data_IF_614883935361
#
_entry.id   IF_614883935361
#
_cell.length_a   1.000
_cell.length_b   1.000
_cell.length_c   1.000
_cell.angle_alpha   90.00
_cell.angle_beta   90.00
_cell.angle_gamma   90.00
#
_symmetry.space_group_name_H-M   'P 1'
#
loop_
_entity.id
_entity.type
_entity.pdbx_description
1 polymer ?
#
# COMPACT_ATOMS: atom_id res chain seq x y z
N UNK A 1 -18.27 21.25 -9.05
CA UNK A 1 -17.25 21.97 -8.45
C UNK A 1 -16.87 20.71 -7.70
N UNK A 2 -15.74 19.61 -8.04
CA UNK A 2 -14.97 18.75 -7.60
C UNK A 2 -14.22 19.54 -6.50
N UNK A 3 -14.56 18.57 -5.72
CA UNK A 3 -13.92 19.27 -4.27
C UNK A 3 -12.95 17.96 -3.92
N UNK A 4 -12.24 17.64 -4.99
CA UNK A 4 -10.82 16.82 -4.94
C UNK A 4 -9.63 17.79 -4.52
N UNK A 5 -9.51 17.05 -2.94
CA UNK A 5 -8.03 17.61 -2.57
C UNK A 5 -6.73 17.73 -2.80
N UNK A 6 -6.21 18.12 -4.42
CA UNK A 6 -4.84 17.97 -4.64
C UNK A 6 -4.04 18.36 -4.45
N UNK A 7 -2.95 17.11 -4.46
CA UNK A 7 -1.62 17.63 -3.79
C UNK A 7 -0.60 18.47 -4.80
N UNK A 8 0.49 18.49 -4.17
CA UNK A 8 1.56 18.93 -4.83
C UNK A 8 2.50 18.30 -5.89
N UNK A 9 2.64 19.01 -7.53
CA UNK A 9 2.24 20.45 -7.37
C UNK A 9 1.48 21.28 -8.03
N UNK A 10 0.37 20.47 -8.01
CA UNK A 10 -1.15 20.65 -8.71
C UNK A 10 -1.41 21.57 -8.43
N UNK A 11 -1.41 22.07 -6.79
CA UNK A 11 -1.87 23.36 -6.18
C UNK A 11 -0.78 23.86 -5.13
N UNK A 12 -1.02 25.34 -5.37
CA UNK A 12 0.04 26.31 -4.84
C UNK A 12 -0.29 26.59 -3.26
N UNK A 13 -0.94 25.69 -2.90
CA UNK A 13 -1.65 25.91 -1.27
C UNK A 13 -1.85 24.83 -0.90
N UNK A 14 -1.61 23.36 -1.57
CA UNK A 14 -1.84 22.11 -1.17
C UNK A 14 -1.16 21.64 0.11
N UNK A 15 0.23 22.42 0.43
CA UNK A 15 1.43 21.68 1.42
C UNK A 15 0.06 20.87 2.56
N UNK A 16 -0.71 21.26 3.10
CA UNK A 16 -1.35 20.61 4.23
C UNK A 16 -2.18 19.22 3.73
N UNK A 17 -2.82 19.07 2.78
CA UNK A 17 -3.54 17.78 2.02
C UNK A 17 -2.11 16.78 1.66
N UNK A 18 -1.13 17.77 1.11
CA UNK A 18 -0.23 16.76 0.74
C UNK A 18 0.26 16.07 1.93
N UNK A 19 0.64 17.06 2.93
CA UNK A 19 1.63 15.89 4.60
C UNK A 19 0.53 15.27 4.72
N UNK A 20 -1.55 15.65 4.85
CA UNK A 20 -1.68 14.69 5.57
C UNK A 20 -1.79 13.76 4.44
N UNK A 21 -2.07 13.79 3.43
CA UNK A 21 -2.38 11.70 2.24
C UNK A 21 -0.96 11.48 2.88
N UNK A 22 0.61 11.95 2.75
CA UNK A 22 1.48 11.22 3.01
C UNK A 22 2.05 10.34 4.27
N UNK A 23 1.13 11.12 4.97
CA UNK A 23 1.00 10.76 6.75
C UNK A 23 0.23 9.62 7.07
N UNK A 24 -0.43 9.79 6.46
CA UNK A 24 -1.41 8.29 5.98
C UNK A 24 -0.93 7.33 5.66
N UNK A 25 -0.30 7.62 4.63
CA UNK A 25 0.35 6.56 3.43
C UNK A 25 1.67 6.04 4.62
N UNK A 26 1.98 6.92 5.26
CA UNK A 26 3.09 6.31 6.30
C UNK A 26 2.42 5.39 7.49
N UNK A 27 1.48 6.12 7.67
CA UNK A 27 0.56 5.42 9.23
C UNK A 27 0.17 3.80 8.64
N UNK A 28 -0.01 3.41 7.38
CA UNK A 28 -0.21 2.03 7.23
C UNK A 28 0.95 1.49 7.01
N UNK A 29 1.98 1.57 6.46
CA UNK A 29 3.18 1.16 6.23
C UNK A 29 3.79 1.04 7.64
N UNK A 30 3.78 1.59 8.75
CA UNK A 30 4.07 1.17 9.68
C UNK A 30 3.28 0.42 10.60
N UNK A 31 1.93 -0.01 10.50
CA UNK A 31 0.83 -0.77 10.88
C UNK A 31 1.45 -2.32 10.36
N UNK A 32 1.90 -2.12 9.28
CA UNK A 32 2.15 -3.48 7.95
C UNK A 32 3.47 -3.68 8.68
N UNK A 33 4.27 -3.10 8.97
CA UNK A 33 5.58 -3.60 9.88
C UNK A 33 5.62 -3.90 11.29
N UNK A 34 4.42 -3.65 11.78
CA UNK A 34 4.07 -4.41 13.14
C UNK A 34 3.57 -5.58 12.98
N UNK A 35 2.33 -5.66 11.98
CA UNK A 35 1.72 -6.97 11.50
C UNK A 35 2.67 -7.71 11.39
N UNK A 36 3.74 -7.57 10.70
CA UNK A 36 4.76 -8.55 9.54
C UNK A 36 5.60 -8.85 10.66
N UNK A 37 6.15 -7.96 12.16
CA UNK A 37 6.71 -8.56 12.57
C UNK A 37 6.27 -9.59 13.68
N UNK A 38 4.80 -9.44 13.81
CA UNK A 38 3.95 -10.31 14.44
C UNK A 38 4.20 -11.70 14.04
N UNK A 39 4.75 -12.73 14.45
CA UNK A 39 4.63 -14.32 14.68
C UNK A 39 3.34 -15.01 14.52
N UNK A 40 2.63 -14.59 15.35
CA UNK A 40 1.31 -14.69 15.34
C UNK A 40 0.35 -14.37 13.94
N UNK A 41 0.93 -13.53 13.52
CA UNK A 41 0.05 -13.36 12.16
C UNK A 41 0.19 -14.27 11.15
N UNK A 42 -0.62 -14.69 9.87
CA UNK A 42 -0.49 -15.39 8.79
C UNK A 42 0.88 -14.86 7.43
N UNK A 43 1.54 -15.38 7.14
CA UNK A 43 2.51 -15.15 6.11
C UNK A 43 1.69 -14.42 4.97
N UNK A 44 0.98 -14.98 4.59
CA UNK A 44 0.11 -14.93 3.67
C UNK A 44 -1.17 -15.25 4.00
N UNK A 45 -2.71 -14.41 3.76
CA UNK A 45 -4.05 -14.27 3.26
C UNK A 45 -4.51 -14.75 2.15
N UNK A 46 -4.32 -16.05 1.99
CA UNK A 46 -4.64 -16.92 0.40
C UNK A 46 -6.27 -16.57 -0.14
N UNK A 47 -6.33 -15.82 -1.08
CA UNK A 47 -7.33 -15.70 -1.70
C UNK A 47 -7.05 -16.17 -3.34
N UNK A 48 -8.51 -16.94 -3.66
CA UNK A 48 -8.49 -17.22 -5.10
C UNK A 48 -8.01 -16.11 -6.00
N UNK A 49 -7.26 -16.09 -7.36
CA UNK A 49 -7.26 -15.27 -8.51
C UNK A 49 -8.34 -14.70 -8.33
N UNK A 50 -9.64 -14.86 -8.69
CA UNK A 50 -10.49 -14.28 -9.50
C UNK A 50 -11.25 -13.85 -7.87
N UNK A 51 -11.26 -14.48 -6.85
CA UNK A 51 -11.69 -13.66 -5.74
C UNK A 51 -10.63 -12.20 -5.26
N UNK A 52 -9.86 -12.15 -5.69
CA UNK A 52 -8.68 -11.02 -5.76
C UNK A 52 -9.12 -10.27 -6.85
N UNK A 53 -9.24 -10.32 -7.75
CA UNK A 53 -9.60 -9.62 -8.74
C UNK A 53 -11.13 -8.99 -8.56
N UNK A 54 -12.05 -9.38 -7.82
CA UNK A 54 -13.49 -8.86 -7.66
C UNK A 54 -12.95 -7.80 -5.91
N UNK A 55 -12.02 -7.89 -5.13
CA UNK A 55 -11.55 -7.01 -4.37
C UNK A 55 -10.49 -5.77 -4.81
N UNK A 56 -9.79 -6.27 -5.99
CA UNK A 56 -9.14 -4.90 -6.47
C UNK A 56 -9.44 -4.54 -7.57
N UNK A 57 -9.83 -3.43 -7.78
CA UNK A 57 -10.30 -2.53 -9.14
C UNK A 57 -8.83 -2.25 -9.96
N UNK A 58 -8.45 -3.14 -10.55
CA UNK A 58 -7.18 -3.17 -11.41
C UNK A 58 -7.40 -2.34 -13.12
N UNK A 59 -8.76 -2.10 -13.23
CA UNK A 59 -8.90 -1.19 -13.67
C UNK A 59 -8.39 0.39 -14.09
N UNK A 60 -7.76 0.53 -15.12
CA UNK A 60 -7.24 2.03 -14.93
C UNK A 60 -8.01 3.07 -16.06
N UNK A 61 -9.02 3.52 -14.88
CA UNK A 61 -9.94 4.25 -15.31
C UNK A 61 -9.30 6.19 -16.49
N UNK A 62 -9.92 6.50 -16.99
CA UNK A 62 -9.75 7.86 -17.56
C UNK A 62 -9.92 8.83 -16.48
N UNK A 63 -10.60 8.98 -15.87
CA UNK A 63 -10.59 9.91 -14.63
C UNK A 63 -9.95 9.42 -13.07
N UNK A 64 -9.71 10.69 -13.00
CA UNK A 64 -8.60 10.37 -11.54
C UNK A 64 -9.73 9.49 -10.53
N UNK A 65 -8.55 8.96 -9.83
CA UNK A 65 -9.38 8.41 -8.47
C UNK A 65 -9.01 9.86 -7.10
N UNK A 66 -9.97 9.41 -6.23
CA UNK A 66 -10.01 10.01 -5.03
C UNK A 66 -8.43 9.86 -4.00
N UNK A 67 -7.87 11.02 -3.38
CA UNK A 67 -6.72 10.60 -2.56
C UNK A 67 -7.14 9.39 -1.62
N UNK A 68 -8.18 9.59 -0.71
CA UNK A 68 -8.71 8.80 0.08
C UNK A 68 -9.16 7.40 -0.44
N UNK A 69 -9.51 6.91 -1.40
CA UNK A 69 -9.18 5.05 -2.48
C UNK A 69 -8.20 5.06 -2.43
N UNK A 70 -7.34 6.10 -2.97
CA UNK A 70 -5.98 5.41 -2.93
C UNK A 70 -5.02 4.93 -1.59
N UNK A 71 -5.47 5.44 -0.30
CA UNK A 71 -4.66 4.86 0.94
C UNK A 71 -5.36 3.51 0.90
N UNK A 72 -7.04 3.61 0.72
CA UNK A 72 -7.52 2.33 1.14
C UNK A 72 -6.90 1.54 0.37
N UNK A 73 -6.54 1.58 -0.81
CA UNK A 73 -5.95 0.85 -2.08
C UNK A 73 -4.47 0.09 -1.39
N UNK A 74 -3.91 1.41 -1.00
CA UNK A 74 -2.39 0.88 -0.41
C UNK A 74 -2.51 0.41 0.50
N UNK A 75 -3.83 0.38 1.52
CA UNK A 75 -3.81 -0.54 2.88
C UNK A 75 -4.55 -1.73 2.44
N UNK A 76 -5.15 -2.16 1.45
CA UNK A 76 -5.74 -3.36 0.81
C UNK A 76 -4.00 -4.30 -0.08
N UNK A 77 -3.46 -3.67 -0.67
CA UNK A 77 -2.49 -4.17 -1.22
C UNK A 77 -1.63 -4.73 0.05
N UNK A 78 -1.02 -3.97 0.81
CA UNK A 78 -0.41 -4.40 2.07
C UNK A 78 -0.95 -5.67 3.09
N UNK A 79 -2.42 -5.42 3.09
CA UNK A 79 -2.75 -6.64 3.70
C UNK A 79 -2.78 -8.02 3.08
N UNK A 80 -2.82 -7.91 1.64
CA UNK A 80 -3.14 -9.45 0.59
C UNK A 80 -1.37 -9.55 0.25
N UNK A 81 -0.59 -8.79 0.59
CA UNK A 81 0.70 -9.15 -0.10
C UNK A 81 1.23 -10.27 0.47
N UNK A 82 2.26 -11.28 -0.16
CA UNK A 82 3.38 -11.59 0.98
C UNK A 82 4.03 -11.04 1.70
N UNK A 83 3.93 -11.17 3.24
CA UNK A 83 4.85 -10.58 4.21
C UNK A 83 6.28 -11.47 3.83
N UNK A 84 7.29 -11.04 2.83
CA UNK A 84 8.75 -11.44 2.69
C UNK A 84 9.65 -11.40 3.83
N UNK A 85 9.60 -10.24 4.76
CA UNK A 85 10.09 -10.30 5.78
C UNK A 85 10.20 -11.31 7.03
N UNK A 86 9.11 -11.80 7.22
CA UNK A 86 8.78 -12.64 8.14
C UNK A 86 9.73 -14.07 8.08
N UNK A 87 9.72 -14.64 7.05
CA UNK A 87 10.80 -15.28 6.73
C UNK A 87 12.31 -15.12 6.38
N UNK A 88 13.04 -15.01 7.48
CA UNK A 88 14.72 -14.88 7.74
C UNK A 88 15.29 -15.51 6.24
N UNK A 89 14.34 -16.74 5.98
CA UNK A 89 15.15 -17.40 4.41
C UNK A 89 14.94 -16.49 3.01
N UNK A 90 13.47 -16.09 2.79
CA UNK A 90 13.48 -14.72 1.91
C UNK A 90 14.31 -14.04 1.85
N UNK A 91 14.39 -13.15 3.17
CA UNK A 91 15.24 -11.82 3.44
C UNK A 91 16.59 -11.98 2.94
N UNK A 92 17.05 -13.58 3.18
CA UNK A 92 18.47 -13.93 2.67
C UNK A 92 18.81 -14.18 1.44
N UNK A 93 17.75 -14.76 0.87
CA UNK A 93 17.90 -14.68 -0.88
C UNK A 93 17.56 -13.65 -1.47
N UNK A 94 16.99 -12.30 -0.87
CA UNK A 94 16.98 -11.12 -1.59
C UNK A 94 18.06 -10.72 -1.59
N UNK A 95 18.78 -10.42 -0.18
CA UNK A 95 20.15 -9.66 -0.21
C UNK A 95 21.24 -10.61 -1.24
N UNK A 96 21.46 -11.79 -0.91
CA UNK A 96 22.33 -12.30 -1.93
C UNK A 96 21.97 -12.38 -3.65
N UNK A 97 21.02 -11.54 -3.99
CA UNK A 97 20.88 -11.36 -5.01
C UNK A 97 21.12 -10.01 -5.63
N UNK A 98 21.53 -9.25 -5.00
CA UNK A 98 22.14 -8.04 -4.95
C UNK A 98 23.41 -7.91 -5.57
N UNK A 99 23.88 -8.02 -7.04
CA UNK A 99 25.29 -7.89 -7.22
C UNK A 99 25.84 -6.37 -6.94
N UNK A 100 26.85 -6.72 -6.32
CA UNK A 100 28.01 -5.69 -5.62
C UNK A 100 28.68 -5.39 -6.53
#
# INVERSE_FOLDING_TARGET
MSNDADIFPVKENSSLSTREFLQRVIDICLEFIDESNDRSQPILRYNDPEEMKTKFNFNIGKEPINLEQIVNDCAQALYYQVKTVLSSFICHLIHSNEPI
#
